data_IF_617226281586
#
_entry.id   IF_617226281586
#
_cell.length_a   1.000
_cell.length_b   1.000
_cell.length_c   1.000
_cell.angle_alpha   90.00
_cell.angle_beta   90.00
_cell.angle_gamma   90.00
#
_symmetry.space_group_name_H-M   'P 1'
#
loop_
_entity.id
_entity.type
_entity.pdbx_description
1 polymer ?
#
# COMPACT_ATOMS: atom_id res chain seq x y z
N UNK A 1 -12.90 -22.91 2.90
CA UNK A 1 -11.33 -22.10 3.41
C UNK A 1 -11.69 -23.45 4.70
N UNK A 2 -10.20 -23.84 4.91
CA UNK A 2 -10.23 -24.26 6.24
C UNK A 2 -9.66 -23.84 6.90
N UNK A 3 -10.00 -24.51 8.27
CA UNK A 3 -9.87 -23.51 9.96
C UNK A 3 -9.03 -22.59 9.87
N UNK A 4 -9.31 -21.90 10.13
CA UNK A 4 -8.04 -20.19 10.42
C UNK A 4 -6.81 -20.64 11.46
N UNK A 5 -7.50 -21.41 12.26
CA UNK A 5 -6.67 -22.20 13.29
C UNK A 5 -5.74 -23.08 12.46
N UNK A 6 -5.71 -23.50 11.72
CA UNK A 6 -4.96 -24.80 10.67
C UNK A 6 -3.56 -23.63 10.33
N UNK A 7 -2.72 -23.90 11.11
CA UNK A 7 -0.98 -23.54 11.07
C UNK A 7 -0.96 -24.35 9.68
N UNK A 8 -1.08 -23.48 8.71
CA UNK A 8 -0.34 -24.07 7.33
C UNK A 8 1.09 -23.38 7.07
N UNK A 9 1.15 -23.06 7.92
CA UNK A 9 3.33 -22.63 8.35
C UNK A 9 3.66 -23.90 8.04
N UNK A 10 5.01 -24.13 7.41
CA UNK A 10 5.59 -25.26 7.09
C UNK A 10 6.57 -25.66 8.14
N UNK A 11 6.56 -27.08 9.00
CA UNK A 11 7.18 -27.35 9.67
C UNK A 11 8.82 -26.70 9.96
N UNK A 12 9.99 -25.91 10.50
CA UNK A 12 10.72 -25.61 10.74
C UNK A 12 10.89 -24.22 9.74
N UNK A 13 9.78 -23.68 9.38
CA UNK A 13 9.72 -22.27 9.01
C UNK A 13 9.91 -21.52 9.90
N UNK A 14 11.55 -20.35 9.87
CA UNK A 14 11.59 -19.24 10.72
C UNK A 14 11.41 -17.66 10.03
N UNK A 15 11.45 -16.79 10.81
CA UNK A 15 11.47 -15.44 10.43
C UNK A 15 12.11 -14.80 11.58
N UNK A 16 13.10 -14.01 10.94
CA UNK A 16 13.78 -13.30 12.16
C UNK A 16 13.79 -11.55 11.91
N UNK A 17 13.39 -10.74 11.77
CA UNK A 17 13.45 -9.20 11.61
C UNK A 17 13.93 -8.68 12.55
N UNK A 18 15.30 -7.70 12.09
CA UNK A 18 15.13 -6.84 13.01
C UNK A 18 14.78 -5.44 12.40
N UNK A 19 14.74 -4.66 12.78
CA UNK A 19 14.14 -3.10 12.20
C UNK A 19 14.14 -1.81 13.51
N UNK A 20 14.90 -0.64 12.64
CA UNK A 20 14.83 0.21 13.30
C UNK A 20 14.42 1.71 12.64
N UNK A 21 13.86 2.62 13.11
CA UNK A 21 13.00 3.62 12.54
C UNK A 21 13.69 4.80 13.30
N UNK A 22 13.81 5.74 12.73
CA UNK A 22 14.45 7.39 13.30
C UNK A 22 13.45 8.06 12.57
N UNK A 23 12.92 8.94 12.89
CA UNK A 23 12.30 10.45 12.12
C UNK A 23 12.34 11.26 13.02
N UNK A 24 12.56 12.69 12.36
CA UNK A 24 11.95 13.90 13.03
C UNK A 24 11.64 14.69 12.00
N UNK A 25 10.57 15.30 13.23
CA UNK A 25 9.86 16.79 12.56
C UNK A 25 9.82 17.88 13.26
N UNK A 26 9.88 18.66 12.94
CA UNK A 26 10.41 20.25 13.52
C UNK A 26 9.76 20.99 12.27
N UNK A 27 9.09 21.98 13.29
CA UNK A 27 8.44 23.56 12.29
C UNK A 27 8.57 24.29 13.43
N UNK A 28 9.40 25.28 12.46
CA UNK A 28 9.82 26.66 13.13
C UNK A 28 8.86 27.56 12.65
N UNK A 29 8.25 28.50 13.12
CA UNK A 29 7.62 29.69 13.09
C UNK A 29 8.80 31.09 12.90
N UNK A 30 8.98 31.82 11.99
CA UNK A 30 9.71 32.63 11.86
C UNK A 30 8.76 34.05 12.23
N UNK A 31 7.99 34.03 11.64
CA UNK A 31 6.96 35.77 11.54
C UNK A 31 5.55 35.18 11.82
N UNK A 32 4.50 35.92 12.08
CA UNK A 32 2.99 35.56 11.51
C UNK A 32 2.93 34.34 10.32
N UNK A 33 3.72 34.96 9.59
CA UNK A 33 3.62 34.71 7.86
C UNK A 33 4.28 33.43 7.54
N UNK A 34 5.34 33.46 7.86
CA UNK A 34 6.45 32.96 7.46
C UNK A 34 6.89 31.37 8.43
N UNK A 35 7.07 30.01 8.05
CA UNK A 35 7.00 29.19 8.91
C UNK A 35 8.55 28.14 7.97
N UNK A 36 9.31 27.47 8.53
CA UNK A 36 9.95 26.57 7.95
C UNK A 36 9.68 25.18 8.53
N UNK A 37 10.11 24.12 8.15
CA UNK A 37 10.40 22.94 8.35
C UNK A 37 11.29 22.21 8.06
N UNK A 38 11.57 21.06 8.88
CA UNK A 38 12.29 19.75 8.21
C UNK A 38 11.84 18.97 8.61
N UNK A 39 11.51 17.61 7.87
CA UNK A 39 11.15 16.46 8.01
C UNK A 39 12.25 15.25 7.49
N UNK A 40 12.64 14.54 8.72
CA UNK A 40 14.06 13.41 8.08
C UNK A 40 13.28 12.37 8.90
N UNK A 41 14.11 10.96 7.84
CA UNK A 41 13.85 9.82 8.64
C UNK A 41 14.68 8.59 8.32
N UNK A 42 15.03 7.84 9.01
CA UNK A 42 16.04 6.77 8.60
C UNK A 42 15.34 5.96 8.94
N UNK A 43 15.26 4.78 8.19
CA UNK A 43 15.20 3.16 8.39
C UNK A 43 16.10 2.09 8.08
N UNK A 44 16.17 1.31 8.86
CA UNK A 44 16.79 0.31 8.87
C UNK A 44 16.29 -0.90 9.06
N UNK A 45 15.92 -2.02 8.00
CA UNK A 45 15.34 -3.16 7.97
C UNK A 45 16.46 -4.49 7.94
N UNK A 46 16.42 -5.47 8.54
CA UNK A 46 16.89 -7.03 7.47
C UNK A 46 16.36 -7.88 8.40
N UNK A 47 16.18 -9.24 7.50
CA UNK A 47 15.19 -10.25 7.50
C UNK A 47 16.32 -11.44 7.27
N UNK A 48 15.72 -12.41 7.94
CA UNK A 48 16.78 -13.63 7.62
C UNK A 48 15.44 -14.40 7.60
N UNK A 49 14.51 -15.37 6.90
CA UNK A 49 13.55 -16.26 6.84
C UNK A 49 13.80 -17.70 5.70
N UNK A 50 13.47 -18.97 6.60
CA UNK A 50 13.73 -19.80 5.86
C UNK A 50 12.01 -20.10 5.62
N UNK A 51 11.33 -20.17 4.12
CA UNK A 51 10.22 -20.24 4.38
C UNK A 51 10.48 -21.10 2.97
N UNK A 52 8.95 -21.49 2.70
CA UNK A 52 8.30 -22.37 0.94
C UNK A 52 8.99 -21.11 0.05
N UNK A 53 9.78 -21.68 -1.14
CA UNK A 53 9.54 -20.81 -2.20
C UNK A 53 8.16 -20.85 -3.18
N UNK A 54 7.16 -20.07 -3.04
CA UNK A 54 6.24 -19.90 -3.63
C UNK A 54 6.28 -19.55 -5.29
N UNK A 55 7.28 -19.92 -5.65
CA UNK A 55 7.45 -20.17 -7.08
C UNK A 55 7.51 -21.20 -7.57
N UNK A 56 7.68 -22.62 -6.32
CA UNK A 56 7.80 -23.79 -6.29
C UNK A 56 6.75 -24.54 -6.26
N UNK A 57 5.69 -23.78 -5.19
CA UNK A 57 4.47 -24.68 -4.41
C UNK A 57 3.95 -25.07 -5.25
N UNK A 58 2.98 -26.00 -5.48
CA UNK A 58 2.37 -26.84 -6.00
C UNK A 58 1.08 -27.34 -5.35
N UNK A 59 -0.30 -27.28 -5.52
CA UNK A 59 -1.12 -27.67 -4.86
C UNK A 59 -2.37 -28.72 -5.68
N UNK A 60 -2.44 -30.03 -5.15
CA UNK A 60 -3.10 -31.16 -6.67
C UNK A 60 -4.80 -30.88 -6.37
N UNK A 61 -5.25 -31.25 -7.03
CA UNK A 61 -6.82 -31.46 -7.07
C UNK A 61 -7.15 -32.06 -5.39
N UNK A 62 -6.51 -33.14 -4.59
CA UNK A 62 -6.69 -33.55 -3.44
C UNK A 62 -5.72 -32.60 -2.11
N UNK A 63 -6.06 -31.41 -2.33
CA UNK A 63 -5.25 -30.76 -1.57
C UNK A 63 -3.83 -30.57 -1.22
N UNK A 64 -3.09 -32.11 -1.77
CA UNK A 64 -1.37 -31.79 -1.40
C UNK A 64 -0.39 -30.82 -1.73
N UNK A 65 -0.21 -30.60 -0.92
CA UNK A 65 1.02 -29.35 -0.77
C UNK A 65 2.39 -30.19 -1.34
N UNK A 66 3.10 -29.83 -2.49
CA UNK A 66 4.49 -30.13 -2.82
C UNK A 66 5.18 -28.78 -3.31
N UNK A 67 6.72 -29.16 -2.97
CA UNK A 67 7.56 -27.98 -3.09
C UNK A 67 9.13 -27.82 -2.91
N UNK A 68 9.46 -26.42 -3.26
CA UNK A 68 10.79 -26.18 -2.47
C UNK A 68 10.81 -25.46 -1.06
N UNK A 69 11.64 -25.66 -0.19
CA UNK A 69 11.95 -24.08 0.52
C UNK A 69 13.21 -23.52 0.18
N UNK A 70 12.96 -22.39 0.57
CA UNK A 70 14.39 -21.16 0.45
C UNK A 70 15.19 -20.62 1.36
N UNK A 71 16.18 -20.71 1.43
CA UNK A 71 16.66 -19.08 2.68
C UNK A 71 16.76 -17.90 1.63
N UNK A 72 16.10 -17.38 2.35
CA UNK A 72 16.35 -15.57 2.13
C UNK A 72 16.60 -14.37 3.16
N UNK A 73 17.77 -14.25 2.83
CA UNK A 73 18.63 -12.98 3.63
C UNK A 73 17.94 -11.30 3.10
N UNK A 74 17.71 -10.36 3.63
CA UNK A 74 17.51 -9.33 3.12
C UNK A 74 17.98 -8.17 3.78
N UNK A 75 19.30 -7.36 3.65
CA UNK A 75 19.11 -5.87 3.90
C UNK A 75 18.83 -4.80 3.03
N UNK A 76 17.90 -3.58 3.98
CA UNK A 76 17.95 -2.83 3.55
C UNK A 76 17.77 -1.87 4.27
N UNK A 77 18.13 -0.03 3.76
CA UNK A 77 18.34 0.96 4.55
C UNK A 77 17.99 1.98 3.45
N UNK A 78 16.38 2.75 4.33
CA UNK A 78 16.19 4.23 4.03
C UNK A 78 16.87 5.48 4.18
N UNK A 79 16.41 6.09 3.79
CA UNK A 79 17.01 7.97 4.19
C UNK A 79 16.49 8.90 3.68
N UNK A 80 15.59 9.67 4.05
CA UNK A 80 14.73 10.32 3.68
C UNK A 80 14.95 11.90 4.44
N UNK A 81 15.27 13.49 3.81
CA UNK A 81 15.30 14.66 4.20
C UNK A 81 14.56 15.74 3.47
N UNK A 82 13.50 16.16 4.11
CA UNK A 82 12.65 17.47 3.20
C UNK A 82 13.09 18.65 4.00
N UNK A 83 13.47 19.64 3.37
CA UNK A 83 13.42 21.03 3.91
C UNK A 83 12.64 22.16 3.02
N UNK A 84 11.52 22.76 4.05
CA UNK A 84 10.67 23.52 3.08
C UNK A 84 10.71 24.74 4.08
N UNK A 85 10.05 25.61 3.33
CA UNK A 85 9.54 26.78 3.93
C UNK A 85 7.74 26.85 3.42
N UNK A 86 6.94 27.50 4.36
CA UNK A 86 5.84 28.10 3.48
C UNK A 86 5.55 29.70 4.13
N UNK A 87 4.47 30.36 3.23
CA UNK A 87 4.16 31.60 3.48
C UNK A 87 2.85 31.71 3.52
N UNK A 88 1.94 32.31 4.60
CA UNK A 88 0.72 32.86 4.36
C UNK A 88 0.77 34.11 4.14
N UNK A 89 0.01 34.63 2.87
CA UNK A 89 -0.45 35.79 2.59
C UNK A 89 -1.78 36.13 2.81
N UNK A 90 -1.91 37.09 2.68
CA UNK A 90 -3.96 38.09 1.94
C UNK A 90 -3.74 39.18 1.18
N UNK A 91 -4.08 39.02 0.12
CA UNK A 91 -4.38 40.45 -1.07
C UNK A 91 -5.31 40.27 -1.52
N UNK A 92 -5.75 41.36 -0.21
CA UNK A 92 -6.94 42.06 -0.39
C UNK A 92 -7.97 40.79 0.24
N UNK A 93 -9.11 39.85 -0.66
CA UNK A 93 -10.12 38.92 -0.14
C UNK A 93 -9.08 37.21 0.01
N UNK A 94 -8.24 37.83 -0.73
CA UNK A 94 -7.63 36.50 -1.63
C UNK A 94 -6.63 35.61 -0.25
N UNK A 95 -6.97 35.01 -0.09
CA UNK A 95 -6.10 33.89 1.39
C UNK A 95 -4.74 32.92 0.25
N UNK A 96 -3.85 33.43 0.32
CA UNK A 96 -2.44 32.13 -0.30
C UNK A 96 -1.76 31.78 0.36
N UNK A 97 -1.53 30.62 0.39
CA UNK A 97 -0.14 29.65 1.30
C UNK A 97 0.62 28.70 0.18
N UNK A 98 1.61 29.86 -0.27
CA UNK A 98 2.69 29.20 -0.80
C UNK A 98 3.53 28.23 0.05
N UNK A 99 3.47 26.78 -0.69
CA UNK A 99 5.04 26.55 0.30
C UNK A 99 6.19 26.10 -0.51
N UNK A 100 7.00 25.57 -0.48
CA UNK A 100 8.19 25.37 -1.29
C UNK A 100 9.32 24.10 -0.32
N UNK A 101 9.33 23.17 -0.96
CA UNK A 101 10.24 22.15 -0.05
C UNK A 101 11.14 21.42 -1.37
N UNK A 102 12.54 21.17 -0.76
CA UNK A 102 13.08 19.95 -1.40
C UNK A 102 13.60 18.80 -0.46
N UNK A 103 13.51 17.62 -1.44
CA UNK A 103 13.65 16.19 -0.74
C UNK A 103 15.16 15.88 -1.49
N UNK A 104 15.31 15.06 -0.54
CA UNK A 104 16.33 13.50 -0.80
C UNK A 104 15.92 12.80 -0.34
N UNK A 105 15.83 11.41 -0.85
CA UNK A 105 15.66 10.43 -0.49
C UNK A 105 16.74 9.05 -1.27
N UNK A 106 17.02 8.45 -0.20
CA UNK A 106 17.90 6.90 -0.60
C UNK A 106 17.44 6.12 -0.06
N UNK A 107 17.38 4.91 -1.16
CA UNK A 107 17.08 3.63 -0.63
C UNK A 107 18.32 2.36 -1.26
N UNK A 108 18.86 1.76 -0.52
CA UNK A 108 19.69 0.86 -1.11
C UNK A 108 19.53 -0.53 -0.11
N UNK A 109 19.42 -1.47 -1.06
CA UNK A 109 18.97 -3.01 -0.69
C UNK A 109 19.70 -4.15 -1.09
N UNK A 110 19.83 -5.00 -0.30
CA UNK A 110 20.33 -6.25 -1.08
C UNK A 110 19.81 -7.63 -0.58
N UNK A 111 19.59 -8.80 -1.34
CA UNK A 111 19.19 -9.70 -0.91
C UNK A 111 19.69 -10.80 -1.73
N UNK A 112 19.72 -12.17 -0.76
CA UNK A 112 20.10 -13.29 -1.20
C UNK A 112 18.74 -14.13 -1.09
N UNK A 113 18.38 -14.85 -2.13
CA UNK A 113 17.22 -15.93 -2.36
C UNK A 113 18.34 -17.42 -3.30
N UNK A 114 18.06 -18.31 -2.47
CA UNK A 114 18.67 -19.56 -2.66
C UNK A 114 17.11 -20.68 -3.60
N UNK A 115 16.58 -19.85 -3.97
CA UNK A 115 15.16 -20.42 -4.12
C UNK A 115 15.01 -21.46 -5.53
N UNK A 116 16.13 -20.73 -6.41
CA UNK A 116 16.64 -20.95 -7.63
C UNK A 116 17.76 -22.22 -7.76
N UNK A 117 18.39 -22.72 -6.68
CA UNK A 117 19.89 -22.91 -6.39
C UNK A 117 19.58 -24.59 -6.22
N UNK A 118 20.87 -25.62 -6.45
CA UNK A 118 20.94 -27.17 -5.78
C UNK A 118 21.19 -26.86 -4.34
N UNK A 119 19.69 -27.46 -3.59
CA UNK A 119 19.66 -27.60 -2.39
C UNK A 119 18.77 -27.28 -1.44
N UNK A 120 17.96 -27.06 -2.08
CA UNK A 120 16.41 -26.75 -1.34
C UNK A 120 15.65 -27.82 -0.77
N UNK A 121 15.29 -27.72 0.04
CA UNK A 121 15.02 -28.69 1.34
C UNK A 121 13.41 -28.67 0.50
N UNK A 122 13.00 -30.25 0.37
CA UNK A 122 11.67 -30.54 -0.38
C UNK A 122 10.71 -30.18 0.61
N UNK A 123 9.19 -29.96 0.56
CA UNK A 123 8.47 -30.10 1.20
C UNK A 123 6.85 -30.87 1.02
N UNK A 124 6.31 -31.70 1.56
CA UNK A 124 5.29 -32.22 1.62
C UNK A 124 4.15 -31.94 2.72
N UNK A 125 3.18 -32.46 1.97
CA UNK A 125 2.12 -31.97 3.07
C UNK A 125 0.44 -31.47 3.20
N UNK A 126 -0.32 -31.39 3.62
CA UNK A 126 -1.42 -31.25 2.87
C UNK A 126 -2.09 -29.54 3.26
N UNK A 127 -3.30 -29.49 3.23
CA UNK A 127 -4.04 -28.10 3.24
C UNK A 127 -4.88 -28.55 4.56
N UNK A 128 -5.05 -29.69 4.86
CA UNK A 128 -5.79 -30.23 6.23
C UNK A 128 -4.86 -30.53 7.48
N UNK A 129 -3.87 -31.02 7.29
CA UNK A 129 -3.23 -31.81 8.27
C UNK A 129 -1.82 -30.99 8.59
N UNK A 130 -1.61 -29.78 7.60
CA UNK A 130 -0.12 -29.20 7.43
C UNK A 130 0.91 -29.69 6.85
N UNK A 131 2.10 -29.36 7.09
CA UNK A 131 3.53 -29.18 5.76
C UNK A 131 4.51 -29.86 6.62
N UNK A 132 5.28 -31.23 5.95
CA UNK A 132 6.15 -31.23 6.74
C UNK A 132 7.53 -30.90 5.67
N UNK A 133 8.64 -30.53 6.28
CA UNK A 133 10.01 -30.33 5.75
C UNK A 133 10.84 -32.20 5.49
N UNK A 134 11.33 -32.17 3.88
CA UNK A 134 11.03 -33.60 4.25
C UNK A 134 13.12 -33.39 3.77
N UNK A 135 13.69 -32.31 3.46
CA UNK A 135 15.44 -32.30 3.69
C UNK A 135 15.56 -30.76 3.79
N UNK A 136 16.86 -31.14 4.73
CA UNK A 136 17.42 -29.89 4.85
C UNK A 136 18.22 -29.69 3.73
N UNK A 137 17.92 -27.40 3.39
CA UNK A 137 19.13 -27.45 2.62
C UNK A 137 20.43 -26.84 2.74
N UNK A 138 21.15 -26.80 1.93
CA UNK A 138 22.46 -26.74 1.90
C UNK A 138 22.91 -25.35 1.76
N UNK A 139 23.49 -24.39 2.20
CA UNK A 139 23.55 -23.02 1.45
C UNK A 139 24.80 -23.06 1.39
N UNK A 140 25.25 -22.10 0.02
CA UNK A 140 26.80 -22.46 -0.55
C UNK A 140 26.84 -20.84 -0.69
N UNK A 141 25.92 -20.23 -0.86
CA UNK A 141 26.85 -18.57 -1.22
C UNK A 141 26.71 -16.84 0.08
N UNK A 142 27.24 -16.53 0.04
CA UNK A 142 27.77 -15.87 1.00
C UNK A 142 26.79 -14.70 0.61
N UNK A 143 26.29 -14.32 1.84
CA UNK A 143 25.29 -13.11 1.89
C UNK A 143 26.12 -11.72 1.54
N UNK A 144 27.32 -11.87 2.37
CA UNK A 144 28.02 -10.60 2.40
C UNK A 144 28.79 -9.95 1.21
N UNK A 145 28.84 -10.87 0.39
CA UNK A 145 29.97 -10.86 -1.48
C UNK A 145 28.77 -10.08 -1.87
N UNK A 146 27.19 -10.17 -2.15
CA UNK A 146 26.19 -9.25 -2.65
C UNK A 146 26.34 -7.97 -2.73
N UNK A 147 26.45 -7.38 -3.89
CA UNK A 147 26.38 -6.18 -4.23
C UNK A 147 24.95 -5.04 -3.49
N UNK A 148 24.99 -3.77 -3.40
CA UNK A 148 23.79 -3.15 -2.93
C UNK A 148 23.22 -2.45 -4.56
N UNK A 149 21.67 -3.19 -4.58
CA UNK A 149 20.88 -2.26 -5.57
C UNK A 149 20.89 -0.95 -4.37
N UNK A 150 20.87 -0.10 -5.42
CA UNK A 150 20.90 2.01 -4.56
C UNK A 150 19.42 2.53 -5.59
N UNK A 151 18.75 3.36 -5.36
CA UNK A 151 17.91 4.49 -5.73
C UNK A 151 18.26 5.68 -4.66
N UNK A 152 18.38 6.90 -6.03
CA UNK A 152 18.68 8.30 -5.36
C UNK A 152 17.92 9.12 -5.72
N UNK A 153 16.77 10.42 -5.26
CA UNK A 153 16.31 11.00 -5.72
C UNK A 153 16.30 11.95 -5.16
N UNK A 154 16.15 12.98 -5.55
CA UNK A 154 16.08 14.53 -5.47
C UNK A 154 14.90 15.48 -6.10
N UNK A 155 14.03 16.10 -5.26
CA UNK A 155 13.05 16.19 -5.68
C UNK A 155 12.86 17.87 -5.37
N UNK A 156 12.25 18.79 -5.77
CA UNK A 156 12.04 20.25 -5.52
C UNK A 156 10.24 20.36 -5.94
N UNK A 157 9.43 20.68 -4.80
CA UNK A 157 7.98 20.93 -4.97
C UNK A 157 8.14 22.13 -4.69
N UNK A 158 7.18 22.53 -5.27
CA UNK A 158 6.46 24.60 -5.77
C UNK A 158 5.01 23.92 -5.44
N UNK A 159 4.12 24.27 -4.22
CA UNK A 159 2.43 23.99 -3.99
C UNK A 159 1.63 25.41 -3.42
N UNK A 160 0.84 25.86 -4.16
CA UNK A 160 0.08 27.10 -3.88
C UNK A 160 -1.41 26.47 -3.53
N UNK A 161 -1.82 27.50 -2.72
CA UNK A 161 -3.76 27.41 -2.27
C UNK A 161 -3.68 28.85 -1.99
N UNK A 162 -5.04 28.63 -2.66
CA UNK A 162 -5.83 30.14 -2.82
C UNK A 162 -7.01 29.86 -2.49
N UNK A 163 -7.31 31.06 -1.55
CA UNK A 163 -8.72 30.53 -1.19
C UNK A 163 -9.33 32.42 -1.15
N UNK A 164 -10.75 32.12 -2.26
CA UNK A 164 -10.95 33.09 -2.63
C UNK A 164 -12.52 33.11 -2.57
N UNK A 165 -12.98 33.67 -1.17
CA UNK A 165 -14.70 33.62 -0.74
C UNK A 165 -14.73 32.12 -0.76
N UNK A 166 -15.92 31.79 -1.47
CA UNK A 166 -16.15 30.44 -1.45
C UNK A 166 -15.35 29.37 -1.81
N UNK A 167 -14.54 29.35 -2.71
CA UNK A 167 -13.75 28.79 -3.48
C UNK A 167 -12.31 28.69 -2.98
N UNK A 168 -11.56 27.79 -3.51
CA UNK A 168 -9.96 27.43 -3.10
C UNK A 168 -9.62 26.52 -4.14
N UNK A 169 -8.39 26.82 -4.80
CA UNK A 169 -7.80 26.06 -5.83
C UNK A 169 -6.32 25.53 -5.13
N UNK A 170 -5.67 24.88 -5.41
CA UNK A 170 -4.39 24.22 -4.80
C UNK A 170 -3.84 23.55 -6.44
N UNK A 171 -2.78 23.72 -6.44
CA UNK A 171 -1.68 23.90 -7.47
C UNK A 171 -0.65 23.72 -6.66
N UNK A 172 -0.04 22.23 -7.47
CA UNK A 172 1.34 21.54 -7.36
C UNK A 172 2.25 21.14 -7.91
N UNK A 173 3.44 21.08 -8.61
CA UNK A 173 4.21 20.94 -9.16
C UNK A 173 5.16 20.03 -8.82
N UNK A 174 5.62 19.56 -8.80
CA UNK A 174 6.80 18.68 -8.26
C UNK A 174 8.13 18.11 -9.29
N UNK A 175 9.33 18.69 -9.69
CA UNK A 175 10.30 18.13 -10.23
C UNK A 175 11.04 17.24 -9.29
N UNK A 176 11.47 15.93 -9.87
CA UNK A 176 12.27 14.89 -9.32
C UNK A 176 13.32 14.21 -10.00
N UNK A 177 14.59 14.38 -10.13
CA UNK A 177 15.26 13.16 -10.49
C UNK A 177 15.66 12.31 -9.58
N UNK A 178 15.58 10.82 -10.80
CA UNK A 178 15.50 9.47 -9.91
C UNK A 178 17.02 9.21 -10.52
N UNK A 179 17.88 8.34 -9.52
CA UNK A 179 18.87 7.36 -10.00
C UNK A 179 18.94 6.23 -9.48
N UNK A 180 19.02 5.22 -10.05
CA UNK A 180 18.95 3.59 -9.61
C UNK A 180 19.96 3.03 -10.26
N UNK A 181 20.98 2.46 -9.03
CA UNK A 181 22.03 1.46 -9.24
C UNK A 181 21.67 -0.01 -9.29
N UNK A 182 22.21 -0.88 -10.07
CA UNK A 182 22.14 -2.14 -9.99
C UNK A 182 22.79 -2.56 -9.09
N UNK A 183 22.77 -3.67 -8.23
CA UNK A 183 24.24 -4.45 -7.50
C UNK A 183 25.27 -4.88 -8.48
N UNK A 184 25.30 -4.55 -9.91
CA UNK A 184 26.41 -4.99 -10.86
C UNK A 184 26.96 -3.47 -11.23
N UNK A 185 26.19 -2.56 -10.43
CA UNK A 185 26.86 -1.24 -10.51
C UNK A 185 25.74 -0.35 -11.63
N UNK A 186 25.48 -0.81 -12.59
CA UNK A 186 24.66 -0.52 -14.07
C UNK A 186 23.54 0.69 -13.15
N UNK A 187 23.89 2.03 -13.93
CA UNK A 187 23.44 2.79 -13.60
C UNK A 187 21.89 3.93 -14.60
N UNK A 188 21.01 3.96 -13.78
CA UNK A 188 20.25 4.54 -14.94
C UNK A 188 19.75 5.47 -14.07
N UNK A 189 19.79 7.10 -14.82
CA UNK A 189 19.15 7.87 -14.16
C UNK A 189 17.86 8.69 -15.33
N UNK A 190 16.16 8.71 -15.19
CA UNK A 190 15.83 9.92 -15.19
C UNK A 190 14.90 11.01 -14.60
N UNK A 191 14.24 11.78 -14.80
CA UNK A 191 13.51 13.12 -14.23
C UNK A 191 11.97 12.87 -14.60
N UNK A 192 11.56 13.61 -13.80
CA UNK A 192 9.68 13.74 -14.36
C UNK A 192 9.21 15.19 -13.43
N UNK A 193 8.42 15.38 -14.13
CA UNK A 193 7.50 16.48 -14.06
C UNK A 193 5.89 15.85 -13.08
N UNK A 194 5.85 16.23 -12.09
CA UNK A 194 4.09 15.78 -11.71
C UNK A 194 3.15 17.00 -10.97
N UNK A 195 2.66 17.19 -11.60
CA UNK A 195 1.41 18.51 -11.27
C UNK A 195 0.26 17.68 -10.37
N UNK A 196 0.02 18.35 -9.62
CA UNK A 196 -1.16 18.32 -8.97
C UNK A 196 -2.13 18.90 -8.46
N UNK A 197 -3.73 19.22 -9.36
CA UNK A 197 -4.48 20.15 -8.97
C UNK A 197 -6.12 19.43 -8.32
N UNK A 198 -6.28 20.87 -7.69
CA UNK A 198 -7.62 20.44 -6.81
C UNK A 198 -8.13 21.75 -7.01
N UNK A 199 -9.59 21.80 -6.96
CA UNK A 199 -10.58 22.84 -6.83
C UNK A 199 -11.49 22.50 -5.89
N UNK A 200 -11.67 23.36 -4.97
CA UNK A 200 -13.26 23.45 -4.07
C UNK A 200 -13.73 24.30 -3.96
N UNK A 201 -15.44 24.07 -4.13
CA UNK A 201 -16.08 25.19 -3.62
C UNK A 201 -17.44 24.75 -2.34
N UNK A 202 -17.80 25.85 -1.34
CA UNK A 202 -18.04 25.47 -0.64
C UNK A 202 -19.46 26.78 -1.13
N UNK A 203 -20.97 26.28 -1.13
CA UNK A 203 -21.72 26.74 -1.61
C UNK A 203 -22.83 27.22 -0.10
N UNK A 204 -22.70 26.56 0.62
CA UNK A 204 -23.47 27.11 2.03
C UNK A 204 -21.72 26.21 2.92
N UNK A 205 -21.58 26.81 4.47
CA UNK A 205 -20.62 26.37 5.80
C UNK A 205 -20.22 24.79 5.33
N UNK A 206 -21.45 24.04 5.43
CA UNK A 206 -21.66 22.75 5.69
C UNK A 206 -21.35 22.09 4.64
N UNK A 207 -20.82 22.40 3.46
CA UNK A 207 -21.32 21.56 2.12
C UNK A 207 -20.12 22.03 1.18
N UNK A 208 -19.21 21.06 0.80
CA UNK A 208 -17.94 21.52 -0.07
C UNK A 208 -18.33 20.15 -1.27
N UNK A 209 -18.09 20.85 -2.36
CA UNK A 209 -17.58 20.02 -3.78
C UNK A 209 -16.39 20.39 -4.18
N UNK A 210 -15.87 19.37 -4.81
CA UNK A 210 -14.48 19.36 -4.79
C UNK A 210 -13.80 18.65 -6.33
N UNK A 211 -13.05 18.70 -7.43
CA UNK A 211 -12.92 17.93 -8.15
C UNK A 211 -10.93 17.94 -7.96
N UNK A 212 -10.16 17.00 -8.62
CA UNK A 212 -8.76 16.94 -8.24
C UNK A 212 -8.44 15.70 -9.34
N UNK A 213 -6.42 16.65 -9.55
CA UNK A 213 -6.29 15.55 -10.79
C UNK A 213 -4.56 15.72 -9.78
N UNK A 214 -4.20 14.40 -10.04
CA UNK A 214 -3.30 14.05 -9.44
C UNK A 214 -2.32 12.90 -10.43
N UNK A 215 -0.86 13.54 -9.79
CA UNK A 215 -0.22 12.19 -10.89
C UNK A 215 0.96 12.27 -10.50
N UNK A 216 1.05 10.85 -10.29
CA UNK A 216 2.48 9.95 -9.44
C UNK A 216 2.78 9.03 -10.71
N UNK A 217 4.58 8.96 -10.17
CA UNK A 217 5.54 7.80 -11.20
C UNK A 217 6.12 7.17 -10.59
N UNK A 218 6.25 5.96 -11.69
CA UNK A 218 7.73 4.93 -10.72
C UNK A 218 8.74 5.62 -11.12
N UNK A 219 9.97 4.45 -10.45
CA UNK A 219 11.75 5.00 -11.14
C UNK A 219 11.59 4.27 -12.61
N UNK A 220 12.85 4.79 -13.25
CA UNK A 220 13.27 4.74 -14.70
C UNK A 220 13.30 2.75 -14.30
N UNK A 221 13.55 2.36 -15.50
CA UNK A 221 13.54 1.10 -15.97
C UNK A 221 14.78 1.03 -16.93
N UNK A 222 15.57 0.19 -17.03
CA UNK A 222 16.46 -0.28 -18.60
C UNK A 222 15.68 -1.73 -18.56
N UNK A 223 15.53 -1.81 -19.84
CA UNK A 223 15.13 -3.26 -20.65
C UNK A 223 16.44 -3.92 -20.92
N UNK A 224 16.15 -5.13 -20.19
CA UNK A 224 17.03 -6.56 -19.82
C UNK A 224 16.96 -6.76 -21.54
N UNK A 225 18.33 -7.98 -21.52
CA UNK A 225 18.65 -8.20 -22.64
C UNK A 225 18.28 -9.88 -22.99
N UNK A 226 16.85 -9.24 -22.96
CA UNK A 226 15.86 -11.15 -23.12
C UNK A 226 15.20 -10.42 -24.67
N UNK A 227 15.11 -8.43 -24.21
CA UNK A 227 14.41 -8.51 -25.62
C UNK A 227 15.11 -7.05 -26.65
N UNK A 228 14.09 -6.92 -27.89
CA UNK A 228 15.12 -6.47 -29.13
C UNK A 228 15.45 -5.50 -28.75
N UNK A 229 14.59 -4.18 -28.03
CA UNK A 229 15.15 -2.85 -27.68
C UNK A 229 16.21 -3.19 -25.92
N UNK A 230 16.76 -3.85 -25.94
CA UNK A 230 17.48 -4.08 -24.80
C UNK A 230 18.56 -3.26 -24.78
N UNK A 231 18.98 -2.35 -23.50
CA UNK A 231 19.19 -1.49 -23.03
C UNK A 231 19.21 0.28 -23.36
N UNK A 232 17.64 -0.23 -23.68
CA UNK A 232 16.81 1.30 -24.12
C UNK A 232 16.64 1.52 -22.40
N UNK A 233 16.55 2.69 -22.18
CA UNK A 233 16.04 3.31 -20.89
C UNK A 233 14.90 4.01 -21.08
N UNK A 234 13.70 3.66 -20.13
CA UNK A 234 12.52 4.23 -20.36
C UNK A 234 12.43 5.42 -19.29
N UNK A 235 11.46 6.56 -19.88
CA UNK A 235 11.24 7.30 -18.99
C UNK A 235 10.08 7.25 -18.01
N UNK A 236 10.05 7.31 -16.26
CA UNK A 236 9.36 6.99 -15.44
C UNK A 236 7.99 6.73 -15.92
N UNK A 237 7.28 5.68 -15.78
CA UNK A 237 5.43 5.74 -16.29
C UNK A 237 4.99 6.44 -15.44
N UNK A 238 3.80 7.03 -15.72
CA UNK A 238 2.97 8.04 -14.74
C UNK A 238 1.20 7.28 -14.95
N UNK A 239 1.02 7.38 -13.28
CA UNK A 239 -0.14 7.17 -12.78
C UNK A 239 -0.76 8.06 -12.66
N UNK A 240 -2.56 8.15 -13.31
CA UNK A 240 -3.09 9.07 -12.64
C UNK A 240 -4.34 9.23 -12.55
N UNK A 241 -4.88 10.10 -11.52
CA UNK A 241 -6.18 9.94 -10.97
C UNK A 241 -6.61 11.20 -11.10
N UNK A 242 -8.09 10.90 -11.41
CA UNK A 242 -9.06 12.14 -11.21
C UNK A 242 -10.15 11.82 -10.41
N UNK A 243 -10.68 12.57 -10.03
CA UNK A 243 -11.69 12.90 -8.98
C UNK A 243 -12.47 14.01 -8.48
N UNK A 244 -13.81 13.39 -8.84
CA UNK A 244 -15.09 14.55 -8.14
C UNK A 244 -15.58 14.09 -7.11
N UNK A 245 -15.77 14.83 -6.06
CA UNK A 245 -16.46 14.58 -4.58
C UNK A 245 -17.34 16.06 -3.98
N UNK A 246 -17.99 15.19 -3.21
CA UNK A 246 -18.97 15.94 -2.12
C UNK A 246 -18.82 15.35 -0.87
N UNK A 247 -18.19 16.66 0.19
CA UNK A 247 -18.25 16.51 1.66
C UNK A 247 -19.38 17.53 1.82
N UNK A 248 -20.42 16.86 3.18
CA UNK A 248 -21.61 17.38 4.05
C UNK A 248 -21.37 17.12 5.22
N UNK A 249 -21.30 17.84 6.42
CA UNK A 249 -21.22 18.06 7.50
C UNK A 249 -22.70 17.88 7.82
N UNK A 250 -23.45 17.21 8.45
CA UNK A 250 -24.37 17.19 9.32
C UNK A 250 -24.58 17.26 10.47
N UNK A 251 -24.99 17.86 11.84
CA UNK A 251 -24.50 18.33 12.73
C UNK A 251 -22.81 17.82 13.09
N UNK A 252 -22.54 16.79 13.72
CA UNK A 252 -21.32 16.38 13.90
C UNK A 252 -21.00 14.95 13.33
N UNK A 253 -21.41 14.48 12.08
CA UNK A 253 -21.09 13.66 11.13
C UNK A 253 -20.49 14.23 9.95
N UNK A 254 -19.50 13.79 9.47
CA UNK A 254 -18.95 14.06 7.68
C UNK A 254 -19.20 12.96 7.22
N UNK A 255 -19.92 13.76 5.94
CA UNK A 255 -20.24 12.74 4.79
C UNK A 255 -19.31 13.08 3.84
N UNK A 256 -18.43 11.67 3.44
CA UNK A 256 -18.06 12.02 1.92
C UNK A 256 -18.18 11.39 1.20
N UNK A 257 -18.47 11.81 -0.65
CA UNK A 257 -19.05 10.63 -1.53
C UNK A 257 -18.06 11.18 -2.44
N UNK A 258 -17.14 10.47 -3.00
CA UNK A 258 -15.96 10.55 -4.12
C UNK A 258 -16.50 9.64 -5.56
N UNK A 259 -16.28 10.20 -6.27
CA UNK A 259 -16.13 9.31 -7.87
C UNK A 259 -14.86 9.64 -8.63
N UNK A 260 -13.91 8.31 -8.87
CA UNK A 260 -12.70 8.59 -9.08
C UNK A 260 -12.17 7.70 -10.24
N UNK A 261 -11.37 7.69 -11.05
CA UNK A 261 -10.81 7.23 -12.27
C UNK A 261 -8.77 7.30 -12.12
N UNK A 262 -8.49 6.19 -11.72
CA UNK A 262 -7.21 5.70 -11.87
C UNK A 262 -6.57 4.74 -12.86
N UNK A 263 -5.44 5.89 -13.64
CA UNK A 263 -4.98 4.74 -14.56
C UNK A 263 -3.41 4.60 -13.82
N UNK A 264 -3.37 3.03 -14.45
CA UNK A 264 -1.99 2.90 -13.92
C UNK A 264 -1.20 1.64 -14.78
N UNK A 265 -0.58 3.09 -15.29
CA UNK A 265 0.37 2.24 -16.29
C UNK A 265 1.55 1.32 -15.96
N UNK A 266 1.80 0.59 -16.88
CA UNK A 266 2.76 -0.75 -16.61
C UNK A 266 3.69 -1.12 -17.85
N UNK A 267 5.01 -1.68 -17.54
CA UNK A 267 5.80 -2.16 -18.59
C UNK A 267 5.23 -3.55 -18.93
N UNK A 268 4.93 -3.97 -20.38
CA UNK A 268 4.93 -5.65 -21.11
C UNK A 268 6.29 -5.78 -22.09
N UNK A 269 5.42 -6.84 -22.30
CA UNK A 269 6.15 -7.85 -23.48
C UNK A 269 5.09 -7.27 -24.45
N UNK A 270 5.57 -6.71 -25.75
CA UNK A 270 4.63 -6.87 -27.16
C UNK A 270 5.73 -7.76 -28.04
N UNK A 271 4.77 -7.85 -29.15
CA UNK A 271 5.41 -8.81 -30.20
C UNK A 271 6.24 -7.51 -30.98
N UNK A 272 7.35 -8.32 -31.34
CA UNK A 272 7.97 -7.11 -32.51
C UNK A 272 7.40 -7.62 -33.72
N UNK A 273 7.09 -6.60 -34.35
CA UNK A 273 6.41 -6.21 -35.55
C UNK A 273 7.60 -6.96 -36.72
N UNK A 274 8.56 -6.94 -36.28
CA UNK A 274 9.91 -7.82 -37.05
C UNK A 274 9.85 -9.12 -37.23
N UNK A 275 9.55 -9.82 -38.24
CA UNK A 275 9.20 -11.49 -37.99
C UNK A 275 10.98 -12.21 -37.23
N UNK A 276 10.52 -12.29 -36.52
CA UNK A 276 11.64 -13.52 -36.13
C UNK A 276 12.40 -13.18 -35.24
N UNK A 277 12.20 -11.84 -34.71
CA UNK A 277 13.33 -10.93 -33.78
C UNK A 277 12.74 -11.32 -32.41
N UNK A 278 13.10 -11.20 -31.01
CA UNK A 278 12.41 -10.95 -29.69
C UNK A 278 12.05 -10.28 -29.74
N UNK A 279 10.70 -10.39 -28.96
CA UNK A 279 9.65 -9.47 -28.50
C UNK A 279 10.59 -8.00 -28.11
N UNK A 280 9.76 -7.18 -27.91
CA UNK A 280 9.60 -5.34 -27.71
C UNK A 280 9.51 -5.98 -25.78
N UNK A 281 10.38 -4.77 -25.26
CA UNK A 281 9.63 -4.70 -23.56
C UNK A 281 9.10 -3.10 -23.92
N UNK A 282 7.56 -2.37 -23.60
CA UNK A 282 7.37 -1.27 -23.45
C UNK A 282 6.57 -0.87 -22.27
N UNK A 283 6.01 0.39 -22.63
CA UNK A 283 5.33 1.26 -21.81
C UNK A 283 4.01 1.20 -21.61
N UNK A 284 3.49 0.27 -22.91
CA UNK A 284 2.31 0.02 -23.16
C UNK A 284 1.35 -0.39 -22.07
N UNK A 285 1.50 -0.90 -21.11
CA UNK A 285 0.82 -1.72 -20.30
C UNK A 285 0.03 -1.00 -19.56
N UNK A 286 -1.61 -1.18 -18.97
CA UNK A 286 -2.58 -0.27 -18.24
C UNK A 286 -3.62 -1.05 -17.37
N UNK A 287 -4.11 -0.55 -16.16
CA UNK A 287 -5.00 -1.09 -15.67
C UNK A 287 -5.22 -0.01 -15.14
N UNK A 288 -7.06 0.02 -15.45
CA UNK A 288 -7.95 0.92 -15.27
C UNK A 288 -8.89 0.61 -13.96
N UNK A 289 -9.05 1.89 -13.00
CA UNK A 289 -9.83 1.64 -11.98
C UNK A 289 -10.83 2.96 -11.61
N UNK A 290 -12.21 2.30 -11.49
CA UNK A 290 -13.30 3.61 -11.71
C UNK A 290 -14.04 3.20 -10.71
N UNK A 291 -14.21 3.98 -9.67
CA UNK A 291 -15.09 3.95 -8.14
C UNK A 291 -15.57 4.95 -7.84
N UNK A 292 -16.91 4.55 -6.91
CA UNK A 292 -17.54 5.38 -6.14
C UNK A 292 -17.14 5.05 -4.78
N UNK A 293 -17.06 5.98 -3.74
CA UNK A 293 -16.63 5.90 -2.49
C UNK A 293 -17.41 6.96 -1.85
N UNK A 294 -17.57 6.13 -0.60
CA UNK A 294 -18.73 6.64 0.56
C UNK A 294 -17.94 6.65 2.17
N UNK A 295 -18.16 7.93 2.61
CA UNK A 295 -17.69 7.83 3.94
C UNK A 295 -18.77 8.39 5.23
N UNK A 296 -18.53 8.04 6.16
CA UNK A 296 -18.65 8.83 7.12
C UNK A 296 -18.02 8.81 8.30
N UNK A 297 -18.07 9.63 9.20
CA UNK A 297 -17.36 9.86 10.38
C UNK A 297 -17.62 10.78 11.05
N UNK A 298 -18.56 10.66 12.88
CA UNK A 298 -18.69 11.36 14.06
C UNK A 298 -19.30 10.70 14.91
N UNK A 299 -19.91 11.39 15.51
CA UNK A 299 -20.92 11.34 16.54
C UNK A 299 -22.25 10.82 16.05
N UNK A 300 -23.25 10.18 16.08
CA UNK A 300 -24.77 10.22 15.64
C UNK A 300 -25.45 10.37 16.97
N UNK A 301 -24.72 9.92 17.89
CA UNK A 301 -25.68 10.90 19.65
C UNK A 301 -24.54 10.54 20.25
N UNK A 302 -25.18 11.36 21.34
CA UNK A 302 -24.00 11.68 22.25
C UNK A 302 -22.95 10.77 23.03
N UNK A 303 -23.43 9.44 23.17
CA UNK A 303 -22.15 8.57 23.42
C UNK A 303 -22.39 7.65 22.96
N UNK A 304 -22.29 7.72 21.53
CA UNK A 304 -22.33 7.25 19.79
C UNK A 304 -20.65 7.53 18.68
N UNK A 305 -20.34 6.91 18.75
CA UNK A 305 -19.11 7.47 18.00
C UNK A 305 -18.94 6.62 16.72
N UNK A 306 -18.82 7.05 15.24
CA UNK A 306 -19.68 6.16 14.05
C UNK A 306 -18.35 6.18 13.05
N UNK A 307 -17.90 5.67 12.60
CA UNK A 307 -17.12 5.36 11.26
C UNK A 307 -17.26 4.14 10.33
N UNK A 308 -17.63 5.00 9.23
CA UNK A 308 -17.88 3.81 8.15
C UNK A 308 -17.66 4.11 6.42
N UNK A 309 -17.19 3.15 5.83
CA UNK A 309 -16.92 3.69 4.32
C UNK A 309 -17.65 2.02 3.58
N UNK A 310 -17.88 3.01 2.01
CA UNK A 310 -18.53 1.60 1.28
C UNK A 310 -17.89 2.05 -0.24
N UNK A 311 -17.21 0.94 -0.44
CA UNK A 311 -16.57 1.41 -1.72
C UNK A 311 -17.01 0.49 -2.98
N UNK A 312 -17.09 0.94 -4.30
CA UNK A 312 -17.95 0.00 -5.61
C UNK A 312 -16.60 0.14 -6.36
N UNK A 313 -15.71 -0.53 -6.22
CA UNK A 313 -14.51 -0.69 -7.54
C UNK A 313 -14.67 -1.75 -8.71
N UNK A 314 -14.31 -0.61 -9.73
CA UNK A 314 -14.20 -1.75 -11.48
C UNK A 314 -12.96 -1.75 -11.92
N UNK A 315 -12.02 -2.43 -11.45
CA UNK A 315 -10.50 -2.69 -12.02
C UNK A 315 -10.62 -3.75 -13.08
N UNK A 316 -10.10 -2.91 -14.28
CA UNK A 316 -10.55 -3.98 -15.59
C UNK A 316 -8.64 -3.59 -16.03
N UNK A 317 -8.08 -4.46 -16.45
CA UNK A 317 -6.98 -4.67 -17.54
C UNK A 317 -7.16 -3.90 -18.70
N UNK A 318 -6.85 -3.09 -18.94
CA UNK A 318 -6.73 -2.45 -20.72
C UNK A 318 -6.11 -2.82 -21.41
N UNK A 319 -4.65 -2.32 -21.02
CA UNK A 319 -3.22 -3.00 -22.00
C UNK A 319 -2.85 -4.27 -21.38
N UNK A 320 -2.36 -5.11 -22.30
CA UNK A 320 -1.83 -6.39 -21.39
C UNK A 320 -0.73 -7.11 -22.33
N UNK A 321 0.37 -8.04 -21.92
CA UNK A 321 1.33 -8.48 -22.61
C UNK A 321 1.36 -9.24 -23.60
N UNK A 322 1.90 -9.67 -24.46
CA UNK A 322 2.01 -10.98 -25.34
C UNK A 322 1.32 -12.17 -25.13
N UNK A 323 0.72 -12.21 -25.49
CA UNK A 323 -0.23 -13.87 -25.20
C UNK A 323 -0.87 -13.67 -24.19
N UNK A 324 -1.04 -12.26 -23.49
CA UNK A 324 -1.84 -12.56 -22.68
C UNK A 324 -3.46 -11.30 -23.06
N UNK A 325 -3.39 -10.64 -24.35
CA UNK A 325 -4.15 -9.70 -24.90
C UNK A 325 -5.73 -10.19 -24.77
N UNK A 326 -6.17 -11.76 -24.94
CA UNK A 326 -7.31 -12.15 -24.57
C UNK A 326 -8.04 -11.81 -23.03
N UNK A 327 -7.51 -11.38 -21.98
CA UNK A 327 -8.05 -11.16 -21.20
C UNK A 327 -7.80 -9.34 -21.02
N UNK A 328 -7.97 -8.90 -21.60
CA UNK A 328 -8.15 -7.49 -21.80
C UNK A 328 -9.66 -7.31 -22.00
N UNK A 329 -9.85 -6.46 -21.12
CA UNK A 329 -10.98 -5.77 -20.78
C UNK A 329 -11.75 -6.89 -19.33
N UNK A 330 -10.83 -8.07 -18.80
CA UNK A 330 -11.46 -8.57 -17.73
C UNK A 330 -10.95 -7.76 -16.36
N UNK A 331 -11.68 -8.54 -15.27
CA UNK A 331 -11.31 -7.64 -13.86
C UNK A 331 -10.13 -7.90 -13.16
N UNK A 332 -9.15 -6.55 -12.87
CA UNK A 332 -7.97 -7.00 -12.22
C UNK A 332 -7.87 -8.41 -10.81
N UNK A 333 -7.32 -8.87 -11.02
CA UNK A 333 -7.08 -10.28 -10.24
C UNK A 333 -6.69 -9.35 -8.76
N UNK A 334 -7.45 -9.65 -7.69
CA UNK A 334 -6.94 -9.54 -6.66
C UNK A 334 -7.69 -8.38 -5.85
N UNK A 335 -8.79 -7.54 -6.96
CA UNK A 335 -9.78 -6.53 -6.84
C UNK A 335 -11.29 -7.09 -6.71
N UNK A 336 -11.92 -7.02 -5.86
CA UNK A 336 -13.13 -6.87 -4.86
C UNK A 336 -13.37 -6.16 -5.37
N UNK A 337 -15.09 -6.15 -5.90
CA UNK A 337 -16.07 -5.37 -6.25
C UNK A 337 -16.92 -4.18 -5.35
N UNK A 338 -16.99 -5.02 -4.19
CA UNK A 338 -17.36 -4.32 -3.07
C UNK A 338 -16.84 -4.25 -1.94
N UNK A 339 -16.07 -3.29 -0.81
CA UNK A 339 -15.22 -3.26 0.40
C UNK A 339 -16.57 -2.21 1.19
N UNK A 340 -16.73 -3.00 2.20
CA UNK A 340 -17.52 -2.01 3.50
C UNK A 340 -16.76 -2.09 4.80
N UNK A 341 -16.58 -1.25 5.62
CA UNK A 341 -16.18 -0.98 6.76
C UNK A 341 -17.51 -0.27 7.49
N UNK A 342 -17.59 -0.59 8.82
CA UNK A 342 -18.44 0.17 9.99
C UNK A 342 -17.73 -0.51 11.19
N UNK A 343 -17.26 1.06 11.98
CA UNK A 343 -17.08 1.02 13.19
C UNK A 343 -17.77 1.66 13.99
N UNK A 344 -18.30 1.15 15.32
CA UNK A 344 -18.66 1.95 16.27
C UNK A 344 -18.33 1.61 17.17
N UNK A 345 -18.15 2.86 18.26
CA UNK A 345 -17.87 2.98 19.80
C UNK A 345 -19.07 3.47 20.30
N UNK A 346 -19.38 2.72 21.61
CA UNK A 346 -20.34 3.61 22.76
C UNK A 346 -19.61 3.86 23.67
N UNK A 347 -19.63 4.98 23.93
CA UNK A 347 -19.25 5.61 25.65
C UNK A 347 -20.36 5.42 26.88
N UNK A 348 -19.86 4.14 27.37
CA UNK A 348 -20.85 4.04 28.73
C UNK A 348 -20.88 5.22 29.58
N UNK A 349 -19.62 5.69 29.80
CA UNK A 349 -19.19 6.73 30.47
C UNK A 349 -17.79 6.97 30.54
N UNK A 350 -17.61 8.10 31.29
CA UNK A 350 -15.73 8.47 30.90
C UNK A 350 -14.88 7.70 31.09
N UNK A 351 -14.79 6.88 31.18
CA UNK A 351 -13.65 6.17 31.29
C UNK A 351 -13.79 4.73 30.58
N UNK A 352 -15.53 3.92 29.62
CA UNK A 352 -15.71 3.07 29.06
C UNK A 352 -16.14 2.98 28.01
N UNK A 353 -15.49 2.13 27.36
CA UNK A 353 -15.93 2.23 25.89
C UNK A 353 -16.29 1.21 25.43
N UNK A 354 -17.29 0.55 24.44
CA UNK A 354 -17.70 -0.69 23.66
C UNK A 354 -17.45 -0.53 22.36
N UNK A 355 -16.36 -1.40 21.91
CA UNK A 355 -16.36 -1.32 20.11
C UNK A 355 -17.15 -2.39 19.43
N UNK A 356 -17.77 -1.87 18.36
CA UNK A 356 -17.86 -2.87 17.37
C UNK A 356 -17.42 -2.44 15.96
N UNK A 357 -16.77 -3.16 15.31
CA UNK A 357 -16.32 -3.16 13.94
C UNK A 357 -17.09 -4.46 13.14
N UNK A 358 -17.38 -4.45 11.75
CA UNK A 358 -17.88 -4.90 10.91
C UNK A 358 -16.83 -4.34 9.89
N UNK A 359 -16.22 -6.13 9.10
CA UNK A 359 -15.68 -5.79 7.47
C UNK A 359 -16.25 -6.62 6.55
N UNK A 360 -16.81 -5.85 5.42
CA UNK A 360 -17.12 -6.95 4.41
C UNK A 360 -16.19 -6.77 3.42
N UNK A 361 -15.59 -7.56 2.41
CA UNK A 361 -14.99 -7.91 0.99
C UNK A 361 -15.58 -8.56 0.43
N UNK A 362 -15.29 -7.96 -0.66
CA UNK A 362 -16.75 -8.94 -1.96
C UNK A 362 -15.41 -10.02 -2.82
N UNK A 363 -16.48 -10.79 -3.25
CA UNK A 363 -15.89 -11.68 -4.41
C UNK A 363 -14.69 -10.91 -5.45
N UNK A 364 -13.43 -11.62 -5.85
CA UNK A 364 -12.16 -11.32 -6.56
C UNK A 364 -11.77 -12.16 -7.38
N UNK A 365 -11.64 -11.74 -8.65
CA UNK A 365 -10.48 -12.98 -9.29
C UNK A 365 -9.07 -13.36 -8.64
N UNK A 366 -8.63 -14.30 -8.88
CA UNK A 366 -7.62 -15.07 -8.23
C UNK A 366 -7.02 -15.10 -9.04
N UNK A 367 -6.80 -15.78 -10.57
CA UNK A 367 -6.78 -15.90 -11.66
C UNK A 367 -7.08 -15.46 -12.73
N UNK A 368 -6.29 -16.01 -13.71
CA UNK A 368 -7.44 -15.48 -15.36
C UNK A 368 -8.21 -16.79 -15.40
N UNK A 369 -7.98 -17.29 -14.92
CA UNK A 369 -8.53 -18.99 -15.37
C UNK A 369 -10.24 -19.25 -14.69
N UNK A 370 -10.60 -17.76 -14.25
CA UNK A 370 -12.18 -17.35 -13.51
C UNK A 370 -12.32 -17.64 -12.05
N UNK A 371 -11.00 -18.49 -11.44
CA UNK A 371 -11.21 -19.20 -10.23
C UNK A 371 -11.36 -17.42 -9.45
N UNK A 372 -12.48 -17.37 -8.46
CA UNK A 372 -12.80 -16.45 -7.50
C UNK A 372 -12.20 -16.78 -5.93
N UNK A 373 -11.90 -15.84 -5.27
CA UNK A 373 -11.73 -16.00 -3.69
C UNK A 373 -13.55 -15.22 -3.36
N UNK A 374 -13.98 -16.27 -2.44
CA UNK A 374 -15.19 -16.09 -1.84
C UNK A 374 -15.32 -14.46 -1.20
N UNK A 375 -16.75 -13.91 -1.04
CA UNK A 375 -17.06 -12.85 -0.37
C UNK A 375 -16.87 -13.44 1.36
N UNK A 376 -16.86 -12.45 1.82
CA UNK A 376 -16.49 -12.26 3.68
C UNK A 376 -17.06 -11.11 4.31
N UNK A 377 -17.34 -11.84 5.62
CA UNK A 377 -17.56 -10.58 6.28
C UNK A 377 -17.20 -11.05 7.87
N UNK A 378 -16.51 -9.79 8.76
CA UNK A 378 -16.05 -10.17 9.70
C UNK A 378 -16.62 -9.40 10.71
N UNK A 379 -16.52 -9.76 11.96
CA UNK A 379 -16.80 -8.95 12.75
C UNK A 379 -16.47 -8.89 13.99
N UNK A 380 -15.63 -7.91 14.41
CA UNK A 380 -14.56 -7.72 16.12
C UNK A 380 -15.64 -6.98 17.06
N UNK A 381 -15.28 -7.34 17.95
CA UNK A 381 -16.14 -6.73 19.63
C UNK A 381 -14.95 -6.23 20.73
N UNK A 382 -14.72 -4.90 20.90
CA UNK A 382 -13.56 -4.80 21.80
C UNK A 382 -14.52 -4.11 23.25
N UNK A 383 -13.53 -3.17 23.95
CA UNK A 383 -13.60 -3.00 25.42
C UNK A 383 -12.56 -2.13 25.70
N UNK A 384 -12.62 -0.86 25.96
CA UNK A 384 -11.86 0.26 26.69
C UNK A 384 -12.44 0.76 27.78
N UNK A 385 -11.05 0.49 28.91
CA UNK A 385 -10.77 1.32 29.79
C UNK A 385 -9.81 2.59 30.07
N UNK A 386 -10.32 3.42 30.79
CA UNK A 386 -9.78 4.59 30.70
C UNK A 386 -9.11 4.76 32.52
N UNK A 387 -8.35 4.51 32.80
CA UNK A 387 -7.61 4.49 34.43
C UNK A 387 -6.15 5.26 34.39
N UNK A 388 -5.93 5.65 36.07
CA UNK A 388 -4.80 5.96 35.95
C UNK A 388 -3.59 4.89 37.32
N UNK A 389 -2.53 5.11 36.58
CA UNK A 389 -1.51 4.53 37.54
C UNK A 389 -0.40 5.11 38.14
N UNK A 390 -0.50 5.55 39.27
CA UNK A 390 0.57 6.52 39.96
C UNK A 390 0.95 8.10 39.09
N UNK A 391 -1.06 8.50 39.25
CA UNK A 391 -0.74 9.82 38.33
C UNK A 391 -0.92 9.82 36.89
N UNK A 392 -0.02 8.93 36.40
CA UNK A 392 -0.19 8.50 34.40
C UNK A 392 -1.61 7.83 34.52
N UNK A 393 -1.84 8.89 33.06
CA UNK A 393 -3.40 8.23 32.29
C UNK A 393 -2.75 6.91 31.62
N UNK A 394 -3.81 6.17 31.94
CA UNK A 394 -4.09 4.18 31.21
C UNK A 394 -4.95 4.30 30.14
N UNK A 395 -5.16 3.74 29.04
CA UNK A 395 -5.78 3.19 28.23
C UNK A 395 -5.70 1.95 28.11
N UNK A 396 -6.36 0.83 28.57
CA UNK A 396 -6.77 -0.51 28.50
C UNK A 396 -7.17 -1.21 27.80
N UNK A 397 -7.14 -1.57 26.58
CA UNK A 397 -8.20 -2.10 25.96
C UNK A 397 -8.29 -4.06 25.41
N UNK A 398 -8.87 -4.15 25.03
CA UNK A 398 -9.05 -5.79 24.78
C UNK A 398 -10.38 -5.21 23.17
N UNK A 399 -9.64 -6.76 22.55
CA UNK A 399 -10.13 -6.83 21.48
C UNK A 399 -10.50 -7.98 20.78
N UNK A 400 -11.45 -8.83 20.39
CA UNK A 400 -11.64 -9.70 19.91
C UNK A 400 -12.33 -9.67 18.67
N UNK A 401 -11.12 -9.86 17.48
CA UNK A 401 -11.14 -9.54 16.27
C UNK A 401 -12.05 -11.43 15.50
N UNK A 402 -12.70 -11.22 14.28
CA UNK A 402 -13.39 -11.95 14.02
C UNK A 402 -14.10 -13.10 15.10
N UNK A 403 -15.03 -12.46 15.98
CA UNK A 403 -15.62 -12.89 16.88
C UNK A 403 -16.49 -14.45 16.22
N UNK A 404 -16.84 -14.04 15.51
CA UNK A 404 -17.81 -15.18 15.18
C UNK A 404 -17.06 -16.30 14.46
N UNK A 405 -15.91 -16.40 14.63
CA UNK A 405 -14.85 -17.74 13.94
C UNK A 405 -15.05 -17.33 12.67
N UNK A 406 -15.03 -16.75 11.75
CA UNK A 406 -15.82 -16.98 10.04
C UNK A 406 -14.03 -17.55 9.67
N UNK A 407 -14.11 -18.35 8.93
CA UNK A 407 -13.19 -18.97 7.75
C UNK A 407 -13.58 -18.54 6.36
N UNK A 408 -12.01 -18.13 6.02
CA UNK A 408 -11.93 -17.22 5.06
C UNK A 408 -11.02 -17.15 4.29
N UNK A 409 -10.48 -16.61 2.80
CA UNK A 409 -9.53 -16.85 2.05
C UNK A 409 -9.10 -15.53 1.38
N UNK A 410 -8.13 -14.34 1.83
CA UNK A 410 -7.98 -13.11 1.43
C UNK A 410 -7.00 -13.43 0.03
N UNK A 411 -7.54 -12.96 -1.05
CA UNK A 411 -6.98 -12.64 -2.27
C UNK A 411 -5.89 -11.46 -2.00
N UNK A 412 -4.89 -11.80 -2.72
CA UNK A 412 -3.47 -10.96 -2.63
C UNK A 412 -2.90 -11.16 -4.33
N UNK A 413 -4.36 -10.82 -5.00
CA UNK A 413 -3.68 -10.79 -6.48
C UNK A 413 -3.95 -12.48 -7.34
N UNK A 414 -2.87 -12.33 -7.84
CA UNK A 414 -2.73 -14.08 -8.14
C UNK A 414 -2.72 -15.07 -6.65
N UNK A 415 -2.89 -15.12 -5.93
CA UNK A 415 -3.28 -15.93 -4.99
C UNK A 415 -3.81 -15.60 -3.66
N UNK A 416 -3.80 -16.27 -2.92
CA UNK A 416 -4.59 -16.32 -1.52
C UNK A 416 -3.91 -16.63 -0.29
N UNK A 417 -4.30 -16.31 0.59
CA UNK A 417 -4.09 -16.84 2.33
C UNK A 417 -5.27 -17.19 2.66
N UNK A 418 -5.15 -17.78 4.00
CA UNK A 418 -5.73 -17.89 5.03
C UNK A 418 -6.34 -16.67 6.01
N UNK A 419 -7.26 -16.07 6.24
CA UNK A 419 -7.85 -15.32 6.92
C UNK A 419 -7.38 -15.96 8.63
N UNK A 420 -7.31 -14.93 8.95
CA UNK A 420 -7.01 -14.54 10.55
C UNK A 420 -8.42 -15.37 11.19
N UNK A 421 -7.81 -16.38 12.13
CA UNK A 421 -8.84 -17.25 13.18
C UNK A 421 -9.44 -16.11 14.04
N UNK A 422 -10.27 -16.36 15.24
CA UNK A 422 -10.60 -15.46 16.21
C UNK A 422 -9.56 -14.84 16.85
N UNK A 423 -9.26 -14.00 17.06
CA UNK A 423 -7.83 -13.78 17.19
C UNK A 423 -8.25 -12.73 18.64
N UNK A 424 -7.73 -12.70 20.08
CA UNK A 424 -7.86 -12.11 21.35
C UNK A 424 -6.49 -10.95 21.43
N UNK A 425 -6.29 -10.16 21.57
CA UNK A 425 -6.02 -8.44 22.05
C UNK A 425 -5.94 -7.99 22.97
N UNK A 426 -4.91 -7.79 23.76
CA UNK A 426 -5.21 -6.68 25.47
C UNK A 426 -3.66 -6.07 25.07
N UNK A 427 -4.12 -4.71 24.68
CA UNK A 427 -3.15 -3.58 24.81
C UNK A 427 -3.04 -2.49 26.23
N UNK A 428 -2.28 -2.16 26.42
CA UNK A 428 -2.45 -0.76 27.57
C UNK A 428 -1.06 0.24 26.81
N UNK A 429 -1.98 1.41 26.87
CA UNK A 429 -1.62 2.75 26.76
C UNK A 429 -1.10 3.60 27.80
N UNK A 430 -0.02 4.39 28.00
CA UNK A 430 1.10 5.40 28.69
C UNK A 430 0.72 6.34 27.97
N UNK A 431 0.24 7.41 28.43
CA UNK A 431 0.45 8.79 28.52
C UNK A 431 1.21 9.80 29.00
N UNK A 432 2.54 9.86 28.60
CA UNK A 432 3.83 9.91 29.52
C UNK A 432 4.10 11.60 29.13
#
# INVERSE_FOLDING_TARGET
APDGKNNLSFGGQTKNNHGMLFTLNHIQKFSDKWSGFINGGYGHYSEHKYDPNSGSLTLDDNGKLSGKFRDYISDSTSTYWQVGVSNKAAIGNVKNDLSFAVDYFMYKSKALNTGSKTGQATIAGDLWNGVHIVETPIFGVGFDDLGYSKEHAYAATLADRFEFGKASLYAALQYRDTETESASGAKVSKDSLNPTFAIAYKPIENLSVYASYAQSYTKPVEVGTSYANAGEIFDPIKNKQTEIGVKYRSGEILHSLALFELNQASYIREANPEIGKADLYTQNGENKFKGVEYSLAGKVAPKWNVMGGLMYLNGKREKLAKGSEHLEGRYATGTPKWNAVLATEYEADQNNSAIFRMNYVGKSHVNDNGVMAPDYMTFDIGYKHKTKINSTPVTLSAMCYNVLGKDYWISRGTSVALGAPRTMMLSAQFDI
#
